data_IF_165884006173
#
_entry.id   IF_165884006173
#
_cell.length_a   1.000
_cell.length_b   1.000
_cell.length_c   1.000
_cell.angle_alpha   90.00
_cell.angle_beta   90.00
_cell.angle_gamma   90.00
#
_symmetry.space_group_name_H-M   'P 1'
#
loop_
_entity.id
_entity.type
_entity.pdbx_description
1 polymer ?
#
# COMPACT_ATOMS: atom_id res chain seq x y z
N UNK A 1 18.78 24.38 -7.13
CA UNK A 1 17.37 24.00 -5.87
C UNK A 1 16.51 23.61 -6.03
N UNK A 2 16.72 22.37 -5.45
CA UNK A 2 15.64 21.64 -5.34
C UNK A 2 14.42 21.98 -4.41
N UNK A 3 13.31 22.23 -5.22
CA UNK A 3 11.86 22.46 -5.06
C UNK A 3 11.62 21.67 -3.76
N UNK A 4 11.72 21.94 -2.46
CA UNK A 4 10.93 20.83 -1.44
C UNK A 4 9.86 21.17 -1.23
N UNK A 5 8.76 19.66 -1.87
CA UNK A 5 7.28 20.24 -1.33
C UNK A 5 7.15 20.25 -0.16
N UNK A 6 6.11 20.84 0.28
CA UNK A 6 5.66 20.91 1.82
C UNK A 6 4.52 19.52 2.15
N UNK A 7 4.48 19.03 3.12
CA UNK A 7 4.01 17.96 3.69
C UNK A 7 2.56 18.32 3.45
N UNK A 8 2.06 17.50 2.70
CA UNK A 8 0.19 17.25 1.96
C UNK A 8 -0.46 16.96 3.45
N UNK A 9 -1.86 17.35 3.48
CA UNK A 9 -2.82 16.74 4.63
C UNK A 9 -2.84 15.65 4.81
N UNK A 10 -3.11 14.96 6.27
CA UNK A 10 -3.22 13.43 6.47
C UNK A 10 -4.51 12.69 5.50
N UNK A 11 -5.42 13.53 5.17
CA UNK A 11 -6.75 13.03 4.50
C UNK A 11 -5.72 12.84 2.54
N UNK A 12 -5.32 13.66 2.38
CA UNK A 12 -4.91 13.76 0.91
C UNK A 12 -3.73 12.77 1.16
N UNK A 13 -2.83 12.30 2.08
CA UNK A 13 -1.92 11.46 1.95
C UNK A 13 -2.66 9.82 1.54
N UNK A 14 -3.56 9.67 2.79
CA UNK A 14 -4.76 8.48 2.93
C UNK A 14 -5.13 8.34 1.39
N UNK A 15 -6.05 9.26 0.65
CA UNK A 15 -6.71 9.45 -0.26
C UNK A 15 -5.84 8.98 -1.29
N UNK A 16 -4.67 9.45 -1.55
CA UNK A 16 -3.82 9.48 -2.28
C UNK A 16 -3.36 7.72 -2.74
N UNK A 17 -2.99 7.33 -1.36
CA UNK A 17 -2.66 6.02 -1.03
C UNK A 17 -3.89 4.98 -1.70
N UNK A 18 -5.14 5.18 -1.06
CA UNK A 18 -6.42 5.13 -1.60
C UNK A 18 -6.41 4.57 -3.07
N UNK A 19 -6.33 5.73 -3.90
CA UNK A 19 -6.19 6.11 -5.20
C UNK A 19 -5.19 5.11 -5.96
N UNK A 20 -4.04 5.62 -5.37
CA UNK A 20 -2.93 4.40 -6.21
C UNK A 20 -3.14 3.12 -6.12
N UNK A 21 -3.41 2.57 -5.18
CA UNK A 21 -3.81 1.43 -5.12
C UNK A 21 -4.81 0.46 -5.77
N UNK A 22 -6.04 1.77 -5.57
CA UNK A 22 -6.51 0.70 -6.74
C UNK A 22 -6.64 0.98 -7.88
N UNK A 23 -5.89 2.06 -8.77
CA UNK A 23 -5.20 1.95 -9.84
C UNK A 23 -4.25 0.80 -10.14
N UNK A 24 -3.29 0.70 -8.89
CA UNK A 24 -2.62 -0.50 -9.14
C UNK A 24 -2.94 -1.89 -8.91
N UNK A 25 -4.13 -2.40 -8.37
CA UNK A 25 -5.10 -3.02 -8.38
C UNK A 25 -6.27 -3.26 -9.87
N UNK A 26 -6.61 -2.24 -10.48
CA UNK A 26 -7.12 -2.30 -11.81
C UNK A 26 -5.74 -2.53 -12.90
N UNK A 27 -4.35 -1.87 -12.72
CA UNK A 27 -3.32 -2.77 -13.40
C UNK A 27 -2.94 -4.35 -13.75
N UNK A 28 -3.22 -4.72 -12.32
CA UNK A 28 -2.77 -5.96 -12.65
C UNK A 28 -3.62 -6.80 -13.23
N UNK A 29 -4.79 -6.45 -12.93
CA UNK A 29 -6.45 -7.06 -12.79
C UNK A 29 -6.00 -7.31 -14.22
N UNK A 30 -5.77 -5.98 -15.23
CA UNK A 30 -5.79 -6.07 -16.86
C UNK A 30 -4.54 -6.69 -17.45
N UNK A 31 -3.10 -6.92 -16.56
CA UNK A 31 -2.35 -7.72 -16.57
C UNK A 31 -3.03 -9.28 -16.40
N UNK A 32 -3.61 -9.64 -15.72
CA UNK A 32 -4.52 -11.06 -15.63
C UNK A 32 -5.24 -11.21 -16.61
N UNK A 33 -6.44 -9.94 -17.08
CA UNK A 33 -6.94 -10.11 -18.37
C UNK A 33 -6.12 -10.23 -20.09
N UNK A 34 -5.16 -9.54 -19.80
CA UNK A 34 -3.54 -9.77 -20.67
C UNK A 34 -3.58 -11.23 -21.27
N UNK A 35 -3.29 -12.12 -19.81
CA UNK A 35 -3.13 -12.79 -20.28
C UNK A 35 -3.92 -14.41 -20.49
N UNK A 36 -5.28 -13.88 -20.25
CA UNK A 36 -6.30 -14.75 -20.59
C UNK A 36 -6.31 -14.90 -22.28
N UNK A 37 -6.29 -13.35 -22.90
CA UNK A 37 -6.17 -13.27 -23.97
C UNK A 37 -5.21 -14.24 -25.01
N UNK A 38 -3.92 -14.63 -24.17
CA UNK A 38 -3.16 -15.07 -25.15
C UNK A 38 -1.92 -14.53 -25.59
N UNK A 39 -1.93 -12.82 -25.16
CA UNK A 39 -1.44 -12.28 -25.88
C UNK A 39 -0.08 -12.09 -25.03
N UNK A 40 -0.14 -12.50 -23.93
CA UNK A 40 1.92 -12.51 -22.80
C UNK A 40 2.64 -13.77 -23.65
N UNK A 41 3.61 -13.48 -24.41
CA UNK A 41 4.12 -14.18 -24.58
C UNK A 41 5.38 -14.57 -23.59
N UNK A 42 5.90 -15.75 -23.56
CA UNK A 42 7.63 -15.86 -22.27
C UNK A 42 8.15 -15.00 -23.50
N UNK A 43 9.93 -15.41 -23.27
CA UNK A 43 11.08 -15.37 -24.16
C UNK A 43 11.18 -16.07 -25.11
N UNK A 44 10.74 -17.40 -24.45
CA UNK A 44 10.50 -19.09 -25.81
C UNK A 44 9.38 -18.90 -26.49
N UNK A 45 8.57 -18.16 -26.44
CA UNK A 45 7.49 -17.82 -27.09
C UNK A 45 6.28 -18.66 -26.50
N UNK A 46 6.29 -18.97 -25.78
CA UNK A 46 5.27 -20.05 -24.73
C UNK A 46 4.41 -18.94 -24.11
N UNK A 47 3.04 -19.20 -24.25
CA UNK A 47 2.41 -18.41 -23.83
C UNK A 47 1.93 -18.42 -22.52
N UNK A 48 1.51 -17.38 -21.47
CA UNK A 48 1.60 -16.83 -20.38
C UNK A 48 0.67 -17.06 -20.29
N UNK A 49 -0.29 -18.59 -19.75
CA UNK A 49 -1.80 -18.21 -19.21
C UNK A 49 -2.69 -17.59 -18.00
N UNK A 50 -3.77 -17.13 -18.32
CA UNK A 50 -4.57 -16.57 -16.93
C UNK A 50 -4.52 -17.77 -16.43
N UNK A 51 -4.11 -18.58 -15.27
CA UNK A 51 -4.21 -19.36 -14.20
C UNK A 51 -3.98 -19.06 -13.06
N UNK A 52 -4.15 -20.28 -11.91
CA UNK A 52 -4.09 -19.66 -10.26
C UNK A 52 -2.35 -19.25 -10.13
N UNK A 53 -1.52 -19.73 -10.29
CA UNK A 53 -0.05 -19.14 -11.05
C UNK A 53 -0.12 -17.57 -11.01
N UNK A 54 -0.40 -17.27 -12.42
CA UNK A 54 -0.07 -15.88 -12.85
C UNK A 54 -1.09 -15.09 -11.90
N UNK A 55 -2.00 -15.29 -11.55
CA UNK A 55 -3.22 -14.88 -10.10
C UNK A 55 -2.35 -14.62 -8.83
N UNK A 56 -1.95 -15.74 -8.46
CA UNK A 56 -0.65 -15.36 -7.28
C UNK A 56 0.33 -14.78 -7.34
N UNK A 57 0.99 -15.06 -8.28
CA UNK A 57 2.20 -13.68 -9.00
C UNK A 57 1.71 -12.34 -8.59
N UNK A 58 0.73 -12.12 -9.80
CA UNK A 58 -0.10 -10.75 -9.60
C UNK A 58 -0.38 -10.10 -8.09
N UNK A 59 -0.97 -11.07 -7.28
CA UNK A 59 -1.60 -10.95 -6.23
C UNK A 59 -0.36 -10.35 -5.13
N UNK A 60 1.17 -11.46 -5.19
CA UNK A 60 2.47 -11.28 -4.69
C UNK A 60 2.64 -9.71 -4.70
N UNK A 61 2.93 -10.07 -6.37
CA UNK A 61 3.95 -8.53 -7.06
C UNK A 61 2.81 -7.21 -6.29
N UNK A 62 1.52 -6.83 -5.98
CA UNK A 62 0.72 -5.89 -5.52
C UNK A 62 1.10 -5.76 -4.45
N UNK A 63 1.12 -6.67 -3.30
CA UNK A 63 1.26 -6.39 -1.46
C UNK A 63 2.65 -5.93 -1.85
N UNK A 64 3.88 -6.47 -2.58
CA UNK A 64 4.86 -6.42 -2.13
C UNK A 64 5.31 -4.92 -3.06
N UNK A 65 4.55 -4.58 -4.16
CA UNK A 65 4.64 -2.90 -4.13
C UNK A 65 3.96 -1.90 -3.40
N UNK A 66 2.99 -2.14 -2.60
CA UNK A 66 2.47 -1.50 -1.79
C UNK A 66 3.43 -0.49 -1.03
N UNK A 67 4.34 -0.58 -0.15
CA UNK A 67 5.21 0.24 0.15
C UNK A 67 5.20 1.24 -0.47
N UNK A 68 5.36 1.12 -1.24
CA UNK A 68 6.58 2.24 -2.76
C UNK A 68 5.13 3.57 -2.58
N UNK A 69 4.03 3.24 -2.92
CA UNK A 69 2.98 4.01 -2.50
C UNK A 69 2.95 5.33 -1.48
N UNK A 70 3.91 5.06 -0.60
CA UNK A 70 4.26 6.34 0.37
C UNK A 70 5.52 7.14 -0.12
N UNK A 71 6.03 6.16 -0.63
CA UNK A 71 7.25 6.48 -1.21
C UNK A 71 7.09 8.17 -2.19
N UNK A 72 7.82 9.57 -1.59
CA UNK A 72 7.84 10.53 -1.97
C UNK A 72 8.91 11.25 -1.94
N UNK A 73 10.30 11.29 -2.40
CA UNK A 73 11.36 11.40 -2.41
C UNK A 73 11.86 13.32 -2.46
N UNK A 74 10.36 13.67 -3.04
CA UNK A 74 10.54 14.88 -2.76
C UNK A 74 10.35 15.76 -1.37
N UNK A 75 9.92 15.02 -0.88
CA UNK A 75 9.16 15.54 0.76
C UNK A 75 10.45 15.60 1.74
N UNK A 76 10.39 16.94 2.65
CA UNK A 76 11.04 17.42 3.76
C UNK A 76 11.46 15.68 4.52
N UNK A 77 10.12 14.96 5.24
CA UNK A 77 9.88 14.11 6.07
C UNK A 77 10.65 12.91 5.37
N UNK A 78 11.79 12.58 4.69
CA UNK A 78 12.14 11.51 3.97
C UNK A 78 10.57 10.31 3.30
N UNK A 79 9.62 11.06 2.84
CA UNK A 79 8.32 9.95 1.85
C UNK A 79 7.83 9.30 3.05
N UNK A 80 7.55 9.96 4.17
CA UNK A 80 6.41 8.92 5.31
C UNK A 80 6.55 10.24 5.96
N UNK A 81 5.17 10.41 6.28
CA UNK A 81 4.55 11.15 7.47
C UNK A 81 5.11 10.94 9.07
N UNK A 82 6.03 12.24 9.87
CA UNK A 82 5.98 11.94 11.29
C UNK A 82 4.96 12.13 12.46
N UNK A 83 3.92 13.04 11.91
CA UNK A 83 2.53 12.80 12.49
C UNK A 83 1.27 12.00 12.55
N UNK A 84 0.76 11.60 13.04
CA UNK A 84 -0.37 10.51 12.42
C UNK A 84 0.48 8.94 11.64
N UNK A 85 1.15 8.98 11.39
CA UNK A 85 1.73 8.02 10.84
C UNK A 85 1.19 6.20 11.28
N UNK A 86 1.29 5.99 12.30
CA UNK A 86 0.66 4.85 13.03
C UNK A 86 -0.81 4.74 12.42
N UNK A 87 -1.97 5.56 12.88
CA UNK A 87 -3.42 5.46 12.26
C UNK A 87 -3.16 5.52 10.69
N UNK A 88 -2.54 6.48 10.13
CA UNK A 88 -2.26 6.24 8.64
C UNK A 88 -1.77 5.33 7.84
N UNK A 89 -0.90 4.25 8.15
CA UNK A 89 -0.46 2.96 8.13
C UNK A 89 -1.33 2.53 7.77
N UNK A 90 -1.49 1.95 9.43
CA UNK A 90 -3.00 0.89 9.32
C UNK A 90 -4.24 0.82 8.77
N UNK A 91 -4.41 2.29 8.70
CA UNK A 91 -5.99 2.24 7.88
C UNK A 91 -5.64 2.08 6.39
N UNK A 92 -4.27 2.44 5.80
CA UNK A 92 -3.62 2.84 4.55
C UNK A 92 -3.54 0.94 4.15
N UNK A 93 -3.03 0.46 5.39
CA UNK A 93 -3.22 -1.10 4.71
C UNK A 93 -4.38 -1.67 4.60
N UNK A 94 -5.56 -1.91 5.46
CA UNK A 94 -6.61 -2.34 5.87
C UNK A 94 -7.49 -1.71 4.59
N UNK A 95 -7.27 -0.53 4.51
CA UNK A 95 -8.48 -0.06 3.32
C UNK A 95 -7.83 -0.70 2.12
N UNK A 96 -6.65 -0.53 1.88
CA UNK A 96 -6.26 -0.66 0.50
C UNK A 96 -6.08 -2.11 0.27
N UNK A 97 -6.38 -3.35 1.24
CA UNK A 97 -6.21 -4.41 0.94
C UNK A 97 -8.01 -4.83 0.80
N UNK A 98 -8.62 -3.85 1.16
CA UNK A 98 -10.23 -4.72 0.87
C UNK A 98 -10.46 -3.68 -0.16
N UNK A 99 -10.18 -2.79 -1.11
CA UNK A 99 -10.29 -2.35 -2.56
C UNK A 99 -9.29 -3.24 -3.35
N UNK A 100 -8.30 -3.90 -3.14
CA UNK A 100 -8.14 -4.61 -3.83
C UNK A 100 -8.56 -6.03 -3.61
N UNK A 101 -8.84 -6.46 -2.65
CA UNK A 101 -9.71 -8.09 -2.64
C UNK A 101 -10.71 -7.47 -3.43
N UNK A 102 -11.79 -6.50 -3.29
CA UNK A 102 -13.23 -6.31 -4.05
C UNK A 102 -12.56 -6.26 -5.79
N UNK A 103 -11.48 -5.78 -5.72
CA UNK A 103 -11.06 -5.71 -7.42
C UNK A 103 -10.86 -7.16 -8.08
N UNK A 104 -9.93 -8.17 -7.13
CA UNK A 104 -9.62 -9.48 -7.34
C UNK A 104 -10.79 -9.79 -7.44
N UNK A 105 -12.09 -9.73 -6.92
CA UNK A 105 -13.24 -10.82 -6.82
C UNK A 105 -13.43 -11.12 -8.40
N UNK A 106 -13.53 -10.05 -9.72
CA UNK A 106 -13.21 -10.47 -10.83
C UNK A 106 -12.41 -10.81 -11.75
N UNK A 107 -11.34 -11.89 -11.08
CA UNK A 107 -10.45 -12.20 -11.47
C UNK A 107 -10.80 -13.67 -11.96
N UNK A 108 -11.73 -14.30 -11.17
CA UNK A 108 -12.09 -15.53 -11.71
C UNK A 108 -12.96 -15.61 -13.01
N UNK A 109 -13.40 -14.62 -13.45
CA UNK A 109 -14.21 -14.22 -14.96
C UNK A 109 -13.01 -14.12 -16.13
N UNK A 110 -11.80 -14.18 -15.84
CA UNK A 110 -10.75 -14.10 -16.72
C UNK A 110 -9.65 -16.00 -16.46
N UNK A 111 -10.11 -16.59 -15.68
CA UNK A 111 -9.24 -18.21 -16.01
C UNK A 111 -10.67 -18.97 -16.67
N UNK A 112 -11.61 -18.38 -16.86
CA UNK A 112 -12.62 -19.49 -18.16
C UNK A 112 -12.41 -20.89 -18.04
N UNK A 113 -11.95 -21.69 -19.01
CA UNK A 113 -11.69 -23.15 -19.11
C UNK A 113 -10.52 -23.34 -17.93
N UNK A 114 -9.59 -22.82 -17.70
CA UNK A 114 -8.88 -22.69 -16.93
C UNK A 114 -8.89 -22.76 -15.36
N UNK A 115 -9.53 -22.57 -15.02
CA UNK A 115 -10.08 -22.08 -13.49
C UNK A 115 -10.16 -23.84 -12.95
N UNK A 116 -9.62 -24.34 -11.87
CA UNK A 116 -9.38 -25.56 -11.24
C UNK A 116 -10.40 -25.56 -10.25
N UNK A 117 -11.61 -26.10 -10.14
CA UNK A 117 -12.58 -26.35 -9.38
C UNK A 117 -11.82 -26.38 -7.86
N UNK A 118 -12.51 -25.94 -6.57
CA UNK A 118 -12.13 -25.83 -5.36
C UNK A 118 -10.97 -25.19 -5.00
N UNK A 119 -10.13 -24.25 -6.50
CA UNK A 119 -9.28 -23.41 -5.35
C UNK A 119 -9.84 -22.29 -5.45
N UNK A 120 -8.60 -21.42 -4.58
CA UNK A 120 -8.80 -19.89 -4.21
C UNK A 120 -9.21 -19.21 -5.32
N UNK A 121 -8.22 -19.34 -6.47
CA UNK A 121 -8.77 -18.97 -7.47
C UNK A 121 -9.70 -18.86 -8.38
N UNK A 122 -10.19 -19.70 -8.49
CA UNK A 122 -11.76 -20.40 -9.05
C UNK A 122 -13.28 -19.83 -8.43
N UNK A 123 -12.80 -20.17 -7.21
CA UNK A 123 -14.18 -19.73 -6.16
C UNK A 123 -14.00 -18.47 -4.99
N UNK A 124 -12.96 -17.47 -5.82
CA UNK A 124 -12.75 -16.13 -5.30
C UNK A 124 -13.66 -15.33 -5.25
N UNK A 125 -15.10 -15.49 -5.80
CA UNK A 125 -16.47 -14.87 -6.00
C UNK A 125 -17.91 -15.51 -5.47
N UNK A 126 -17.61 -17.23 -5.35
CA UNK A 126 -18.71 -17.74 -4.96
C UNK A 126 -18.36 -18.08 -3.72
N UNK A 127 -17.09 -18.45 -3.06
CA UNK A 127 -17.16 -18.84 -1.64
C UNK A 127 -16.31 -17.87 -0.23
N UNK A 128 -16.75 -17.75 0.50
CA UNK A 128 -16.63 -16.45 1.10
C UNK A 128 -15.14 -16.94 2.10
N UNK A 129 -15.06 -18.04 2.08
CA UNK A 129 -13.90 -18.28 2.60
C UNK A 129 -12.45 -18.34 1.95
N UNK A 130 -12.32 -18.48 1.15
CA UNK A 130 -11.11 -17.80 -0.50
C UNK A 130 -11.20 -16.12 -0.35
N UNK A 131 -12.37 -15.21 -0.23
CA UNK A 131 -12.06 -14.21 -0.08
C UNK A 131 -11.59 -13.65 1.12
N UNK A 132 -12.52 -14.33 2.21
CA UNK A 132 -11.51 -13.90 3.18
C UNK A 132 -9.65 -13.96 3.64
N UNK A 133 -9.68 -15.19 3.40
CA UNK A 133 -7.93 -15.78 2.87
C UNK A 133 -7.15 -14.74 1.85
N UNK A 134 -7.94 -14.31 0.98
CA UNK A 134 -7.30 -13.09 0.00
C UNK A 134 -7.20 -12.23 0.77
N UNK A 135 -8.16 -11.71 1.86
CA UNK A 135 -8.16 -10.15 2.15
C UNK A 135 -6.89 -10.74 3.14
N UNK A 136 -6.69 -11.59 4.20
CA UNK A 136 -5.95 -11.83 5.03
C UNK A 136 -4.30 -11.80 4.72
N UNK A 137 -4.51 -12.68 3.02
CA UNK A 137 -3.49 -12.52 2.22
C UNK A 137 -2.81 -11.03 1.85
N UNK A 138 -3.41 -10.26 1.83
CA UNK A 138 -3.13 -8.69 1.13
C UNK A 138 -2.82 -7.66 2.61
N UNK A 139 -3.22 -7.75 3.93
CA UNK A 139 -3.44 -7.68 4.86
C UNK A 139 -2.01 -8.36 5.35
N UNK A 140 -1.76 -9.03 5.31
CA UNK A 140 -0.03 -9.21 5.89
C UNK A 140 0.57 -9.46 4.68
N UNK A 141 0.58 -9.33 3.47
CA UNK A 141 1.58 -8.97 2.62
C UNK A 141 2.34 -7.74 2.28
N UNK A 142 1.34 -6.94 2.33
CA UNK A 142 1.38 -5.41 2.63
C UNK A 142 1.86 -4.69 3.80
N UNK A 143 1.65 -5.41 5.07
CA UNK A 143 1.67 -5.18 6.38
C UNK A 143 3.14 -5.56 6.28
N UNK A 144 3.48 -6.65 5.84
CA UNK A 144 5.83 -7.06 6.23
C UNK A 144 6.13 -6.51 5.03
N UNK A 145 5.92 -6.09 3.87
CA UNK A 145 6.27 -5.21 2.80
C UNK A 145 7.05 -4.19 3.22
N UNK A 146 5.95 -3.44 4.18
CA UNK A 146 5.88 -1.81 4.56
C UNK A 146 6.88 -2.20 5.89
N UNK A 147 6.53 -3.25 6.44
CA UNK A 147 7.60 -3.45 7.52
C UNK A 147 9.11 -3.29 7.15
N UNK A 148 9.18 -4.46 6.02
CA UNK A 148 11.05 -4.06 5.46
C UNK A 148 11.07 -3.00 5.01
N UNK A 149 10.25 -2.61 3.99
CA UNK A 149 10.91 -1.28 3.54
C UNK A 149 10.89 0.16 4.40
N UNK A 150 10.21 -0.01 5.54
CA UNK A 150 10.12 1.61 6.50
C UNK A 150 11.48 2.15 6.47
N UNK A 151 12.46 0.76 7.21
CA UNK A 151 13.49 0.95 7.89
C UNK A 151 14.55 1.06 6.92
N UNK A 152 14.52 0.75 5.51
CA UNK A 152 15.48 1.05 4.53
C UNK A 152 14.81 2.33 3.76
N UNK A 153 14.30 2.89 3.49
CA UNK A 153 13.52 4.28 3.85
C UNK A 153 14.17 5.26 4.31
N UNK A 154 14.03 4.75 5.71
CA UNK A 154 14.44 6.02 6.98
C UNK A 154 15.78 5.66 7.27
N UNK A 155 16.97 4.51 6.91
CA UNK A 155 18.19 4.38 7.74
C UNK A 155 18.77 4.78 6.22
N UNK A 156 18.37 5.03 5.20
CA UNK A 156 19.88 5.26 4.10
C UNK A 156 20.02 3.85 3.69
N UNK A 157 20.98 4.19 2.58
CA UNK A 157 21.70 3.52 2.06
C UNK A 157 23.08 2.03 3.15
N UNK A 158 23.48 2.76 4.30
CA UNK A 158 23.75 2.25 5.34
C UNK A 158 22.93 0.56 5.58
N UNK A 159 21.30 1.20 6.20
CA UNK A 159 20.34 0.44 6.55
C UNK A 159 19.72 -0.55 5.45
N UNK A 160 19.54 -0.04 4.18
CA UNK A 160 19.36 -0.46 3.06
C UNK A 160 19.68 -1.51 2.71
N UNK A 161 21.21 -1.60 2.92
CA UNK A 161 22.62 -2.52 2.08
C UNK A 161 22.37 -3.66 3.00
N UNK A 162 22.03 -4.17 4.17
CA UNK A 162 21.97 -4.28 5.58
C UNK A 162 20.72 -5.52 5.06
N UNK A 163 19.46 -4.87 5.03
CA UNK A 163 18.20 -5.31 4.46
C UNK A 163 17.88 -5.71 3.25
N UNK A 164 18.74 -5.52 2.42
CA UNK A 164 18.59 -5.99 0.74
C UNK A 164 18.57 -7.39 1.27
N UNK A 165 19.04 -8.37 1.45
CA UNK A 165 18.87 -9.45 1.35
C UNK A 165 17.86 -9.81 1.83
N UNK A 166 17.21 -9.45 3.35
CA UNK A 166 16.23 -10.08 3.50
C UNK A 166 15.07 -9.92 2.74
N UNK A 167 15.02 -8.47 2.84
CA UNK A 167 14.18 -8.04 1.73
C UNK A 167 13.62 -9.08 0.27
N UNK A 168 14.79 -9.19 -0.50
CA UNK A 168 14.93 -9.84 -1.91
C UNK A 168 13.91 -11.44 -1.14
N UNK A 169 14.82 -12.03 0.31
CA UNK A 169 14.44 -13.20 0.54
C UNK A 169 12.33 -12.86 0.48
N UNK A 170 12.07 -11.98 1.01
CA UNK A 170 10.72 -11.52 1.18
C UNK A 170 10.24 -11.83 0.05
N UNK A 171 10.75 -11.57 -0.87
CA UNK A 171 9.68 -10.81 -2.17
C UNK A 171 9.81 -12.28 -2.78
N UNK A 172 10.45 -13.33 -3.29
CA UNK A 172 10.26 -14.44 -2.91
C UNK A 172 9.07 -14.93 -2.46
N UNK A 173 9.79 -14.87 -0.84
CA UNK A 173 8.26 -15.76 -0.46
C UNK A 173 6.96 -15.62 -0.28
N UNK A 174 6.89 -14.06 -0.67
CA UNK A 174 5.71 -13.49 -0.93
C UNK A 174 4.94 -13.85 -2.01
N UNK A 175 5.78 -13.97 -3.17
CA UNK A 175 5.12 -14.36 -4.68
C UNK A 175 4.94 -15.77 -4.87
N UNK A 176 5.79 -16.55 -3.95
CA UNK A 176 5.60 -18.06 -4.06
C UNK A 176 4.32 -18.07 -2.92
N UNK A 177 4.45 -17.81 -1.32
CA UNK A 177 3.02 -17.83 -1.47
C UNK A 177 1.60 -17.22 -1.88
N UNK A 178 1.55 -16.35 -2.79
CA UNK A 178 0.62 -16.01 -3.62
C UNK A 178 0.37 -17.34 -4.47
N UNK A 179 1.42 -17.64 -5.06
CA UNK A 179 1.09 -18.57 -5.96
C UNK A 179 0.87 -20.07 -4.95
N UNK A 180 0.91 -20.25 -3.76
CA UNK A 180 0.17 -21.44 -3.01
C UNK A 180 -0.75 -20.80 -2.46
N UNK A 181 -1.38 -20.03 -1.80
CA UNK A 181 -2.49 -19.53 -1.67
C UNK A 181 -3.73 -19.30 -2.82
N UNK A 182 -3.04 -19.07 -4.32
CA UNK A 182 -4.56 -19.40 -5.32
C UNK A 182 -4.55 -20.51 -5.63
N UNK A 183 -3.41 -21.35 -5.77
CA UNK A 183 -3.27 -22.76 -6.77
C UNK A 183 -4.25 -23.74 -5.46
N UNK A 184 -4.34 -23.96 -4.42
CA UNK A 184 -4.98 -24.63 -3.35
C UNK A 184 -5.85 -24.36 -2.88
N UNK A 185 -7.13 -25.14 -2.15
CA UNK A 185 -8.27 -24.84 -1.78
C UNK A 185 -8.09 -24.37 -0.10
N UNK A 186 -9.27 -23.16 -0.15
CA UNK A 186 -9.11 -22.41 0.95
C UNK A 186 -8.92 -23.55 2.15
N UNK A 187 -8.02 -23.52 3.43
CA UNK A 187 -8.20 -24.25 4.26
C UNK A 187 -8.32 -23.65 5.75
N UNK A 188 -8.99 -24.41 6.64
CA UNK A 188 -8.93 -23.59 7.99
C UNK A 188 -7.60 -23.47 8.49
N UNK A 189 -6.23 -24.26 8.04
CA UNK A 189 -4.95 -24.16 8.73
C UNK A 189 -4.43 -23.25 7.94
N UNK A 190 -4.46 -23.26 6.42
CA UNK A 190 -3.60 -21.88 5.83
C UNK A 190 -4.27 -20.56 5.92
N UNK A 191 -5.49 -20.35 6.40
CA UNK A 191 -6.49 -19.06 7.08
C UNK A 191 -5.90 -19.04 8.10
N UNK A 192 -5.73 -19.65 9.20
CA UNK A 192 -4.98 -19.50 10.69
C UNK A 192 -3.47 -19.06 10.55
N UNK A 193 -3.04 -19.73 9.39
CA UNK A 193 -1.73 -19.15 9.64
C UNK A 193 -1.24 -17.64 8.93
N UNK A 194 -2.32 -17.43 7.98
CA UNK A 194 -2.27 -16.04 7.47
C UNK A 194 -3.27 -14.39 8.31
N UNK A 195 -4.03 -15.27 9.12
CA UNK A 195 -4.30 -14.63 10.22
C UNK A 195 -3.60 -14.18 11.27
N UNK A 196 -2.50 -15.01 11.66
CA UNK A 196 -1.12 -14.78 12.69
C UNK A 196 -0.53 -14.26 11.78
N UNK A 197 -0.19 -14.68 10.50
CA UNK A 197 0.98 -13.83 9.94
C UNK A 197 0.89 -11.73 9.53
N UNK A 198 -0.78 -11.56 8.72
CA UNK A 198 -1.52 -10.74 9.33
C UNK A 198 -1.50 -10.18 10.56
N UNK A 199 -1.61 -10.21 11.45
CA UNK A 199 -2.15 -9.99 13.02
C UNK A 199 -0.49 -9.33 13.27
N UNK A 200 0.70 -10.15 13.50
CA UNK A 200 2.01 -9.78 13.32
C UNK A 200 2.76 -8.74 12.67
N UNK A 201 2.19 -8.94 11.39
CA UNK A 201 2.97 -7.49 10.36
C UNK A 201 2.09 -6.78 10.81
N UNK A 202 1.05 -6.44 11.52
CA UNK A 202 0.52 -5.34 11.50
C UNK A 202 0.90 -5.05 12.85
N UNK A 203 1.56 -5.68 13.79
CA UNK A 203 1.78 -5.50 15.41
C UNK A 203 3.29 -4.89 14.84
N UNK A 204 4.07 -5.30 14.01
CA UNK A 204 5.21 -4.93 13.63
C UNK A 204 5.54 -4.09 12.67
N UNK A 205 4.77 -3.42 12.19
CA UNK A 205 4.41 -2.29 11.11
C UNK A 205 4.06 -1.14 12.14
N UNK A 206 3.08 -1.17 13.60
CA UNK A 206 2.76 -0.46 14.88
C UNK A 206 4.22 -0.12 15.36
N UNK A 207 4.95 -1.41 15.89
CA UNK A 207 5.89 -0.89 16.27
C UNK A 207 7.28 -0.21 15.82
N UNK A 208 7.10 -0.69 14.59
CA UNK A 208 8.02 -0.03 13.81
C UNK A 208 8.06 1.63 13.64
N UNK A 209 6.63 1.73 13.13
CA UNK A 209 6.24 3.56 13.62
C UNK A 209 6.09 3.59 14.58
N UNK A 210 5.62 3.74 15.55
CA UNK A 210 6.39 4.07 16.88
C UNK A 210 8.00 4.16 17.40
N UNK A 211 8.78 3.28 16.71
CA UNK A 211 10.07 3.53 16.97
C UNK A 211 10.26 4.68 15.80
N UNK A 212 10.08 4.85 15.13
CA UNK A 212 10.48 6.13 14.19
C UNK A 212 9.78 7.37 15.07
N UNK A 213 8.36 7.35 15.17
CA UNK A 213 7.81 8.49 16.12
C UNK A 213 8.91 9.14 17.39
N UNK A 214 9.44 8.13 18.06
CA UNK A 214 10.30 8.02 19.10
C UNK A 214 11.93 8.45 18.29
N UNK A 215 12.41 7.80 17.09
CA UNK A 215 13.38 8.83 16.58
C UNK A 215 13.38 10.18 16.52
N UNK A 216 12.14 10.25 15.90
CA UNK A 216 11.93 11.91 15.45
C UNK A 216 11.49 13.20 15.96
N UNK A 217 11.29 12.51 17.34
CA UNK A 217 10.91 13.43 18.13
C UNK A 217 12.07 14.63 18.80
N UNK A 218 13.17 13.93 18.45
CA UNK A 218 14.70 14.44 18.83
C UNK A 218 14.59 15.55 17.73
N UNK A 219 13.78 15.94 16.18
CA UNK A 219 13.90 16.67 15.64
C UNK A 219 13.17 17.40 15.41
N UNK A 220 12.88 19.21 15.67
CA UNK A 220 11.83 20.25 15.78
C UNK A 220 10.97 19.74 14.81
N UNK A 221 9.92 19.46 15.22
CA UNK A 221 8.91 19.49 14.41
C UNK A 221 7.85 20.82 14.14
N UNK A 222 7.02 21.27 12.65
CA UNK A 222 7.10 22.28 12.07
C UNK A 222 5.27 22.37 12.75
N UNK A 223 4.82 23.15 13.22
CA UNK A 223 3.41 23.22 14.21
C UNK A 223 2.83 22.90 12.92
N UNK A 224 0.98 23.10 13.13
CA UNK A 224 0.33 23.00 11.81
C UNK A 224 -0.24 24.59 11.24
N UNK A 225 0.19 25.74 11.94
CA UNK A 225 0.52 26.65 11.82
C UNK A 225 1.30 27.25 10.42
N UNK A 226 2.58 26.40 11.35
CA UNK A 226 4.35 26.79 10.01
C UNK A 226 3.39 25.84 9.13
N UNK A 227 3.04 24.60 9.07
CA UNK A 227 2.79 23.80 7.68
C UNK A 227 2.22 24.66 6.78
N UNK A 228 1.01 25.34 7.21
CA UNK A 228 0.30 25.80 6.59
C UNK A 228 0.69 27.69 5.68
N UNK A 229 1.35 27.91 6.44
CA UNK A 229 2.17 28.94 5.95
C UNK A 229 3.62 28.73 5.23
N UNK A 230 4.26 27.74 5.46
CA UNK A 230 5.04 27.28 4.29
C UNK A 230 4.31 27.07 2.87
N UNK A 231 3.09 26.28 2.88
CA UNK A 231 2.25 25.35 1.71
C UNK A 231 1.67 27.01 1.03
N UNK A 232 1.05 28.09 1.84
CA UNK A 232 1.21 29.28 1.35
C UNK A 232 2.24 29.89 0.38
N UNK A 233 3.07 30.13 0.80
CA UNK A 233 4.36 30.48 0.42
C UNK A 233 4.63 29.59 -1.00
N UNK A 234 4.95 28.19 -0.77
CA UNK A 234 4.85 27.17 -1.82
C UNK A 234 4.20 27.87 -3.14
N UNK A 235 3.24 27.60 -3.08
CA UNK A 235 2.03 28.44 -3.95
C UNK A 235 2.19 29.42 -4.21
N UNK A 236 2.33 30.51 -3.66
CA UNK A 236 2.53 31.84 -3.44
C UNK A 236 3.98 31.58 -5.33
N UNK A 237 4.93 30.55 -4.46
CA UNK A 237 6.09 31.00 -5.71
C UNK A 237 5.85 30.02 -7.24
N UNK A 238 4.95 29.11 -6.79
CA UNK A 238 4.44 28.61 -8.18
C UNK A 238 3.46 29.39 -8.83
N UNK A 239 2.59 30.22 -7.66
CA UNK A 239 2.01 30.99 -9.09
C UNK A 239 3.08 32.57 -9.78
N UNK A 240 3.89 32.86 -9.02
CA UNK A 240 4.64 33.82 -9.36
C UNK A 240 5.62 32.99 -10.84
N UNK A 241 5.59 31.36 -10.75
CA UNK A 241 6.72 30.91 -11.99
C UNK A 241 5.40 30.36 -13.22
N UNK A 242 4.56 30.92 -13.23
CA UNK A 242 3.49 30.32 -13.77
C UNK A 242 3.06 29.44 -13.70
N UNK A 243 3.28 28.46 -13.19
CA UNK A 243 3.13 27.29 -12.87
C UNK A 243 1.65 26.96 -12.15
N UNK A 244 0.42 27.46 -12.38
CA UNK A 244 -0.65 27.05 -11.77
C UNK A 244 -1.34 25.64 -12.39
N UNK A 245 -1.44 24.66 -11.28
CA UNK A 245 -2.47 23.79 -11.58
C UNK A 245 -3.86 24.42 -11.23
N UNK A 246 -4.74 24.62 -12.29
CA UNK A 246 -5.66 25.40 -12.28
C UNK A 246 -6.97 24.98 -11.34
N UNK A 247 -6.60 24.17 -10.39
CA UNK A 247 -8.40 23.66 -9.96
C UNK A 247 -7.99 23.37 -8.36
N UNK A 248 -7.39 23.74 -7.46
CA UNK A 248 -7.56 23.17 -5.97
C UNK A 248 -8.94 22.21 -5.85
N UNK A 249 -8.62 21.60 -5.44
CA UNK A 249 -10.07 20.50 -5.25
C UNK A 249 -10.70 20.47 -3.91
N UNK A 250 -11.72 20.96 -3.55
CA UNK A 250 -12.64 21.36 -2.89
C UNK A 250 -12.68 20.39 -1.85
N UNK A 251 -12.53 21.04 -0.56
CA UNK A 251 -12.26 20.49 0.41
C UNK A 251 -10.48 19.40 0.67
N UNK A 252 -10.08 19.29 -0.26
CA UNK A 252 -8.73 18.71 0.11
C UNK A 252 -7.22 20.41 0.31
N UNK A 253 -8.11 20.67 -0.36
CA UNK A 253 -6.63 21.97 -0.69
C UNK A 253 -7.10 23.12 0.25
N UNK A 254 -8.20 22.67 0.98
CA UNK A 254 -8.78 24.13 1.93
C UNK A 254 -7.81 24.08 3.46
N UNK A 255 -7.98 25.61 3.89
CA UNK A 255 -7.43 25.74 5.10
C UNK A 255 -8.24 24.31 6.35
N UNK A 256 -7.53 23.86 7.32
CA UNK A 256 -7.65 22.76 8.25
C UNK A 256 -8.66 23.67 9.76
N UNK A 257 -9.87 23.58 8.99
CA UNK A 257 -10.33 24.06 10.47
C UNK A 257 -9.36 23.84 12.02
N UNK A 258 -9.08 24.62 12.83
CA UNK A 258 -8.47 24.12 14.18
C UNK A 258 -9.32 23.60 14.73
N UNK A 259 -8.61 22.37 15.95
CA UNK A 259 -9.23 21.69 16.72
C UNK A 259 -10.26 22.71 17.60
N UNK A 260 -11.26 21.91 17.95
CA UNK A 260 -12.29 23.19 18.60
C UNK A 260 -11.35 22.68 20.10
N UNK A 261 -11.10 24.14 21.32
CA UNK A 261 -10.56 23.88 22.65
C UNK A 261 -11.55 22.90 23.35
N UNK A 262 -11.17 22.22 24.00
CA UNK A 262 -12.66 21.49 24.82
C UNK A 262 -12.76 22.52 25.49
N UNK A 263 -14.43 22.43 25.66
CA UNK A 263 -14.92 23.33 25.94
C UNK A 263 -15.09 23.54 27.75
N UNK A 264 -13.95 24.29 28.06
CA UNK A 264 -13.82 24.28 29.71
C UNK A 264 -14.64 24.22 30.57
N UNK A 265 -14.96 22.94 31.24
CA UNK A 265 -15.91 23.00 32.58
C UNK A 265 -15.52 24.13 33.73
N UNK A 266 -16.05 25.49 33.83
CA UNK A 266 -16.55 25.65 35.07
C UNK A 266 -16.72 24.91 36.16
N UNK A 267 -15.52 24.96 37.24
CA UNK A 267 -16.04 25.11 38.49
C UNK A 267 -14.86 25.24 39.16
#
# INVERSE_FOLDING_TARGET
>A
MHEVEPVPTWTRDFLRVLGISFFGALFFTFLIWLASTGLMLQQNFQVIEADAVWMGVCAGGMAFLFPFLFTEYKRSDDGFRRDGLIPLILLSVVASAVIVTLVALVWPFFLGERAVPGTVAAELNTDPASCFLILLFFIGGMAWSTSMMMPMMIGGYKVALWLLLPYLGFVFLILFAGVRVFDNPPSLLTTMIWVAVSLFGLAALTVLSMLRNVIDKATPQMTAAEREADYQRYLEDRRRRGLTNESPLPGIDGPQRPPRPPRGSRR
#
